data_IF_196356300997
#
_entry.id   IF_196356300997
#
_cell.length_a   1.000
_cell.length_b   1.000
_cell.length_c   1.000
_cell.angle_alpha   90.00
_cell.angle_beta   90.00
_cell.angle_gamma   90.00
#
_symmetry.space_group_name_H-M   'P 1'
#
loop_
_entity.id
_entity.type
_entity.pdbx_description
1 polymer ?
#
# COMPACT_ATOMS: atom_id res chain seq x y z
N UNK A 1 11.94 5.25 -3.96
CA UNK A 1 12.91 5.26 -5.10
C UNK A 1 13.62 6.55 -5.11
N UNK A 2 13.72 8.00 -5.30
CA UNK A 2 14.47 8.98 -5.60
C UNK A 2 15.76 9.07 -4.44
N UNK A 3 14.85 8.91 -3.32
CA UNK A 3 15.94 9.40 -2.26
C UNK A 3 17.89 8.66 -2.14
N UNK A 4 17.34 6.99 -2.96
CA UNK A 4 19.06 6.41 -3.18
C UNK A 4 19.52 6.98 -4.17
N UNK A 5 18.93 7.85 -4.91
CA UNK A 5 19.86 8.01 -6.42
C UNK A 5 20.16 9.20 -6.08
N UNK A 6 19.65 10.19 -5.30
CA UNK A 6 20.41 11.19 -4.65
C UNK A 6 21.92 10.83 -3.89
N UNK A 7 21.93 9.97 -3.54
CA UNK A 7 23.06 9.23 -2.83
C UNK A 7 24.03 8.46 -3.74
N UNK A 8 23.93 8.42 -5.18
CA UNK A 8 24.46 7.62 -6.00
C UNK A 8 25.03 8.60 -6.90
N UNK A 9 26.63 8.82 -7.02
CA UNK A 9 27.52 9.85 -7.78
C UNK A 9 26.91 10.08 -8.93
N UNK A 10 26.64 8.89 -9.82
CA UNK A 10 25.91 9.07 -11.38
C UNK A 10 24.88 9.15 -11.65
N UNK A 11 23.65 8.68 -10.80
CA UNK A 11 22.01 9.00 -10.78
C UNK A 11 21.68 10.88 -9.88
N UNK A 12 22.72 11.07 -9.45
CA UNK A 12 21.90 12.06 -8.50
C UNK A 12 21.81 13.47 -9.49
N UNK A 13 22.77 13.97 -10.34
CA UNK A 13 22.40 14.73 -11.34
C UNK A 13 21.71 15.28 -11.97
N UNK A 14 21.10 13.91 -12.42
CA UNK A 14 20.23 13.68 -13.43
C UNK A 14 18.77 13.54 -12.61
N UNK A 15 18.87 12.84 -11.44
CA UNK A 15 17.73 13.11 -10.51
C UNK A 15 17.31 14.25 -9.54
N UNK A 16 18.21 15.50 -9.42
CA UNK A 16 18.38 16.78 -9.26
C UNK A 16 17.67 17.50 -10.25
N UNK A 17 17.80 17.18 -11.82
CA UNK A 17 17.17 17.95 -12.56
C UNK A 17 15.75 17.86 -12.64
N UNK A 18 15.64 16.08 -13.17
CA UNK A 18 14.67 15.92 -12.60
C UNK A 18 13.22 16.34 -12.22
N UNK A 19 14.22 15.90 -10.68
CA UNK A 19 12.80 16.35 -9.48
C UNK A 19 12.84 17.93 -9.36
N UNK A 20 13.97 18.80 -9.64
CA UNK A 20 13.91 20.06 -9.74
C UNK A 20 12.59 20.61 -11.10
N UNK A 21 12.83 20.00 -12.09
CA UNK A 21 11.59 20.19 -13.01
C UNK A 21 10.33 19.78 -12.58
N UNK A 22 10.15 18.56 -12.13
CA UNK A 22 8.79 18.23 -11.10
C UNK A 22 8.35 19.16 -10.39
N UNK A 23 8.93 19.65 -9.51
CA UNK A 23 9.07 20.64 -8.92
C UNK A 23 8.25 21.71 -9.05
N UNK A 24 9.06 22.53 -9.68
CA UNK A 24 8.94 23.61 -11.04
C UNK A 24 7.35 23.45 -11.34
N UNK A 25 7.33 22.58 -12.22
CA UNK A 25 5.47 22.44 -12.57
C UNK A 25 4.65 22.41 -11.25
N UNK A 26 4.93 21.38 -10.59
CA UNK A 26 4.08 21.82 -9.32
C UNK A 26 3.82 22.67 -9.04
N UNK A 27 5.01 23.76 -8.74
CA UNK A 27 4.41 24.85 -7.92
C UNK A 27 3.73 25.91 -8.67
N UNK A 28 3.85 25.72 -10.26
CA UNK A 28 3.03 26.54 -11.27
C UNK A 28 1.09 26.00 -11.57
N UNK A 29 1.24 24.37 -11.31
CA UNK A 29 -0.18 24.10 -10.60
C UNK A 29 -0.90 24.30 -9.45
N UNK A 30 -0.12 24.40 -8.26
CA UNK A 30 -0.32 24.80 -7.12
C UNK A 30 -0.95 26.14 -7.21
N UNK A 31 -0.24 27.39 -7.66
CA UNK A 31 -0.38 28.31 -7.58
C UNK A 31 -2.00 29.31 -7.64
N UNK A 32 -3.11 28.42 -8.51
CA UNK A 32 -4.25 29.07 -8.37
C UNK A 32 -4.52 28.63 -6.97
N UNK A 33 -4.46 27.48 -6.25
CA UNK A 33 -4.80 27.35 -5.00
C UNK A 33 -4.30 27.79 -3.61
N UNK A 34 -2.99 28.12 -3.70
CA UNK A 34 -1.56 28.64 -2.75
C UNK A 34 -0.68 29.11 -3.09
N UNK A 35 -1.36 30.72 -3.97
CA UNK A 35 -0.53 31.84 -4.41
C UNK A 35 1.07 32.04 -3.42
N UNK A 36 0.92 32.33 -1.60
CA UNK A 36 1.63 32.86 -1.19
C UNK A 36 2.96 32.13 -0.95
N UNK A 37 2.56 30.57 -0.89
CA UNK A 37 3.42 29.94 0.06
C UNK A 37 3.83 29.21 -1.38
N UNK A 38 3.41 29.11 -2.65
CA UNK A 38 4.28 28.66 -4.15
C UNK A 38 5.05 30.15 -4.63
N UNK A 39 4.35 31.02 -4.51
CA UNK A 39 5.48 32.20 -4.26
C UNK A 39 6.54 32.41 -3.52
N UNK A 40 6.38 32.43 -2.58
CA UNK A 40 7.43 31.93 -1.67
C UNK A 40 8.84 31.37 -2.12
N UNK A 41 7.94 29.91 -2.16
CA UNK A 41 9.37 28.84 -2.73
C UNK A 41 9.88 29.03 -4.00
N UNK A 42 8.78 29.59 -5.19
CA UNK A 42 9.32 29.86 -6.08
C UNK A 42 10.92 31.40 -5.79
N UNK A 43 10.41 32.00 -5.57
CA UNK A 43 11.40 32.86 -5.71
C UNK A 43 12.37 32.31 -4.57
N UNK A 44 12.24 31.63 -3.51
CA UNK A 44 13.80 30.68 -2.45
C UNK A 44 14.57 29.69 -3.35
N UNK A 45 13.97 28.95 -4.36
CA UNK A 45 14.48 28.17 -5.01
C UNK A 45 14.96 27.85 -6.38
N UNK A 46 14.06 29.02 -7.20
CA UNK A 46 13.79 29.17 -8.57
C UNK A 46 14.90 30.21 -8.53
N UNK A 47 16.49 30.64 -8.99
CA UNK A 47 17.03 31.79 -8.69
C UNK A 47 16.36 32.31 -10.77
N UNK A 48 15.27 33.00 -10.21
CA UNK A 48 14.40 33.90 -11.18
C UNK A 48 14.14 35.45 -10.55
N UNK A 49 14.41 36.39 -11.27
CA UNK A 49 14.00 37.53 -10.64
C UNK A 49 12.34 38.14 -11.07
N UNK A 50 11.40 36.89 -11.63
CA UNK A 50 10.26 37.11 -11.97
C UNK A 50 9.26 36.29 -11.35
N UNK A 51 8.02 36.63 -10.70
CA UNK A 51 7.06 36.06 -10.53
C UNK A 51 6.28 35.19 -10.75
N UNK A 52 6.05 33.86 -10.07
CA UNK A 52 5.91 32.60 -10.75
C UNK A 52 4.08 33.41 -11.02
N UNK A 53 3.41 33.82 -10.52
CA UNK A 53 2.25 34.63 -11.11
C UNK A 53 2.44 35.16 -12.44
N UNK A 54 3.43 35.33 -12.97
CA UNK A 54 3.97 36.28 -14.66
C UNK A 54 4.27 34.99 -15.74
N UNK A 55 4.60 33.76 -15.01
CA UNK A 55 5.24 32.58 -15.68
C UNK A 55 3.95 32.33 -16.51
N UNK A 56 4.26 31.62 -17.85
CA UNK A 56 3.37 30.95 -18.66
C UNK A 56 2.60 29.51 -17.72
N UNK A 57 1.64 28.82 -17.65
CA UNK A 57 1.04 27.77 -16.99
C UNK A 57 1.55 26.85 -18.16
N UNK A 58 1.56 25.52 -17.13
CA UNK A 58 2.19 24.16 -17.17
C UNK A 58 1.38 23.64 -18.81
N UNK A 59 2.05 23.44 -19.89
CA UNK A 59 1.94 22.98 -20.92
C UNK A 59 2.33 21.67 -20.92
N UNK A 60 1.19 20.19 -20.83
CA UNK A 60 1.91 18.80 -20.68
C UNK A 60 1.83 18.70 -21.99
N UNK A 61 2.41 18.01 -22.43
CA UNK A 61 2.71 16.96 -23.67
C UNK A 61 2.66 15.81 -23.29
N UNK A 62 1.29 14.99 -23.15
CA UNK A 62 1.76 13.66 -22.65
C UNK A 62 2.17 12.61 -23.93
N UNK A 63 3.53 12.13 -23.79
CA UNK A 63 4.34 10.84 -24.29
C UNK A 63 3.21 9.68 -23.81
N UNK A 64 3.38 8.83 -24.68
CA UNK A 64 2.57 7.64 -24.67
C UNK A 64 3.58 6.67 -24.17
N UNK A 65 4.82 6.70 -24.60
CA UNK A 65 6.22 6.02 -23.70
C UNK A 65 6.31 6.01 -22.58
N UNK A 66 5.65 6.74 -21.92
CA UNK A 66 5.42 6.75 -20.51
C UNK A 66 4.00 6.28 -19.81
N UNK A 67 3.16 5.38 -20.42
CA UNK A 67 2.37 4.68 -20.23
C UNK A 67 2.53 3.23 -19.61
N UNK A 68 3.81 2.69 -20.31
CA UNK A 68 4.36 1.66 -19.86
C UNK A 68 4.89 1.83 -18.36
N UNK A 69 6.11 2.71 -18.12
CA UNK A 69 5.98 3.06 -16.76
C UNK A 69 5.18 3.35 -15.89
N UNK A 70 4.08 3.68 -15.90
CA UNK A 70 3.15 4.22 -15.16
C UNK A 70 2.19 2.86 -14.57
N UNK A 71 2.09 1.88 -15.59
CA UNK A 71 1.49 1.07 -15.29
C UNK A 71 2.68 0.29 -14.78
N UNK A 72 3.82 0.24 -14.51
CA UNK A 72 4.70 -0.58 -13.30
C UNK A 72 4.84 0.12 -12.22
N UNK A 73 5.11 1.15 -12.78
CA UNK A 73 4.85 1.88 -10.71
C UNK A 73 3.81 2.10 -10.29
N UNK A 74 2.61 1.79 -10.81
CA UNK A 74 1.06 1.38 -9.89
C UNK A 74 1.64 0.04 -10.01
N UNK A 75 1.69 -0.85 -10.44
CA UNK A 75 1.81 -2.32 -9.73
C UNK A 75 2.40 -2.49 -8.91
N UNK A 76 3.49 -1.60 -8.52
CA UNK A 76 4.40 -1.60 -7.49
C UNK A 76 4.26 -0.68 -6.27
N UNK A 77 3.08 -0.27 -6.48
CA UNK A 77 2.44 0.14 -5.60
C UNK A 77 1.81 -0.45 -4.81
N UNK A 78 0.74 -1.15 -5.40
CA UNK A 78 0.26 -2.10 -5.05
C UNK A 78 0.70 -3.47 -4.23
N UNK A 79 1.87 -3.64 -4.72
CA UNK A 79 2.83 -4.47 -4.21
C UNK A 79 3.12 -4.19 -2.80
N UNK A 80 3.69 -2.94 -2.92
CA UNK A 80 3.68 -2.06 -1.44
C UNK A 80 3.28 -2.59 -0.29
N UNK A 81 1.79 -2.12 -0.89
CA UNK A 81 0.47 -1.54 0.07
C UNK A 81 0.26 -3.16 0.53
N UNK A 82 0.19 -4.06 -0.65
CA UNK A 82 -0.45 -5.10 -0.04
C UNK A 82 0.76 -6.22 1.10
N UNK A 83 2.11 -6.13 0.56
CA UNK A 83 3.18 -6.10 1.76
C UNK A 83 3.23 -5.99 2.77
N UNK A 84 2.49 -4.12 2.64
CA UNK A 84 2.60 -3.60 3.93
C UNK A 84 1.10 -3.51 5.15
N UNK A 85 0.22 -4.03 4.26
CA UNK A 85 -0.97 -4.78 5.17
C UNK A 85 -0.52 -6.26 5.97
N UNK A 86 -0.18 -6.88 4.95
CA UNK A 86 0.16 -8.05 5.24
C UNK A 86 1.24 -8.39 6.75
N UNK A 87 1.82 -7.36 6.65
CA UNK A 87 3.14 -7.12 7.56
C UNK A 87 2.22 -6.70 9.04
N UNK A 88 1.28 -6.13 8.60
CA UNK A 88 0.46 -5.51 9.88
C UNK A 88 -0.48 -6.31 10.51
N UNK A 89 -1.19 -7.04 9.24
CA UNK A 89 -2.28 -8.36 9.72
C UNK A 89 -1.52 -9.39 10.16
N UNK A 90 -0.24 -9.75 10.39
CA UNK A 90 1.08 -10.94 10.89
C UNK A 90 1.33 -9.78 12.46
N UNK A 91 1.27 -8.67 12.64
CA UNK A 91 2.02 -7.83 13.47
C UNK A 91 3.11 -7.94 13.46
N UNK A 92 4.00 -8.69 11.83
CA UNK A 92 5.41 -8.41 11.63
C UNK A 92 6.12 -7.30 11.69
N UNK A 93 7.26 -7.12 12.41
CA UNK A 93 7.79 -5.62 12.84
C UNK A 93 8.21 -5.23 11.48
N UNK A 94 8.16 -4.08 11.58
CA UNK A 94 8.96 -3.49 10.34
C UNK A 94 10.41 -3.56 10.59
N UNK A 95 11.02 -4.08 11.80
CA UNK A 95 12.71 -4.02 11.80
C UNK A 95 13.05 -5.46 11.35
N UNK A 96 12.02 -6.33 11.34
CA UNK A 96 12.43 -8.04 10.89
C UNK A 96 12.56 -7.79 9.32
N UNK A 97 13.62 -8.59 8.89
CA UNK A 97 13.72 -8.71 7.19
C UNK A 97 12.80 -9.72 7.14
N UNK A 98 11.95 -10.24 5.89
CA UNK A 98 11.36 -10.87 5.11
C UNK A 98 11.83 -11.73 3.92
N UNK A 99 11.84 -12.73 3.66
CA UNK A 99 12.49 -13.24 2.51
C UNK A 99 10.59 -13.10 1.22
N UNK A 100 10.56 -13.12 -0.13
CA UNK A 100 9.78 -13.06 -0.57
C UNK A 100 9.99 -14.07 -1.64
N UNK A 101 9.11 -14.35 -2.21
CA UNK A 101 8.97 -15.40 -3.46
C UNK A 101 7.85 -14.66 -4.47
N UNK A 102 8.07 -14.61 -5.47
CA UNK A 102 7.10 -13.97 -6.77
C UNK A 102 6.88 -14.86 -7.97
N UNK A 103 5.95 -15.64 -7.71
CA UNK A 103 5.23 -16.35 -8.59
C UNK A 103 4.26 -15.06 -9.98
N UNK A 104 4.95 -15.52 -11.24
CA UNK A 104 3.99 -14.05 -12.47
C UNK A 104 4.71 -14.81 -13.82
N UNK A 105 4.15 -14.75 -14.90
CA UNK A 105 4.07 -15.08 -16.17
C UNK A 105 5.07 -13.91 -16.57
N UNK A 106 4.68 -12.66 -16.42
CA UNK A 106 5.27 -11.48 -16.86
C UNK A 106 6.32 -11.29 -16.75
N UNK A 107 7.56 -11.73 -18.09
CA UNK A 107 8.57 -11.27 -18.07
C UNK A 107 9.32 -9.96 -17.55
N UNK A 108 8.10 -8.62 -18.37
CA UNK A 108 8.58 -7.47 -18.36
C UNK A 108 8.57 -7.26 -16.77
N UNK A 109 7.59 -7.50 -15.86
CA UNK A 109 7.29 -7.79 -14.76
C UNK A 109 8.28 -7.97 -13.70
N UNK A 110 9.17 -9.37 -14.20
CA UNK A 110 10.26 -9.73 -13.50
C UNK A 110 11.41 -8.92 -13.63
N UNK A 111 12.05 -8.72 -14.91
CA UNK A 111 12.55 -7.77 -15.45
C UNK A 111 12.71 -6.46 -14.44
N UNK A 112 11.62 -5.27 -14.69
CA UNK A 112 11.45 -4.55 -13.61
C UNK A 112 11.66 -4.51 -12.37
N UNK A 113 11.39 -5.55 -11.54
CA UNK A 113 11.00 -5.86 -10.22
C UNK A 113 12.50 -6.15 -9.97
N UNK A 114 13.37 -7.00 -10.98
CA UNK A 114 14.89 -7.39 -10.76
C UNK A 114 15.82 -5.73 -10.51
N UNK A 115 15.56 -5.13 -11.86
CA UNK A 115 16.42 -4.05 -12.41
C UNK A 115 16.08 -2.95 -10.79
N UNK A 116 15.25 -2.82 -9.96
CA UNK A 116 14.95 -2.17 -8.88
C UNK A 116 14.68 -2.79 -7.42
N UNK A 117 15.12 -3.93 -7.71
CA UNK A 117 15.34 -4.82 -6.06
C UNK A 117 16.10 -4.08 -5.43
N UNK A 118 16.98 -2.97 -5.29
CA UNK A 118 17.88 -2.82 -4.63
C UNK A 118 16.73 -1.31 -3.78
N UNK A 119 15.48 -1.13 -4.47
CA UNK A 119 14.78 -0.11 -3.99
C UNK A 119 13.65 -0.48 -3.29
N UNK A 120 12.90 -2.10 -3.75
CA UNK A 120 12.20 -3.07 -3.21
C UNK A 120 12.81 -3.73 -1.53
N UNK A 121 14.27 -3.92 -1.78
CA UNK A 121 14.63 -4.44 -0.32
C UNK A 121 14.36 -3.14 0.41
N UNK A 122 15.15 -2.02 0.61
CA UNK A 122 15.18 -1.22 1.30
C UNK A 122 13.45 -0.34 1.70
N UNK A 123 12.42 -0.44 0.98
CA UNK A 123 11.34 0.07 1.20
C UNK A 123 10.56 -0.76 2.34
N UNK A 124 10.71 -2.09 1.59
CA UNK A 124 9.87 -3.00 2.28
C UNK A 124 10.18 -4.10 3.32
N UNK A 125 12.05 -3.56 3.43
CA UNK A 125 12.83 -4.53 4.17
C UNK A 125 12.83 -5.78 3.65
N UNK A 126 12.83 -5.96 2.81
CA UNK A 126 13.20 -7.39 2.22
C UNK A 126 14.74 -7.63 2.22
N UNK A 127 14.58 -9.47 2.69
CA UNK A 127 16.25 -9.76 2.57
C UNK A 127 16.52 -10.43 1.18
N UNK A 128 15.51 -10.91 0.85
CA UNK A 128 15.66 -11.45 -0.50
C UNK A 128 14.54 -11.73 -1.79
N UNK A 129 14.23 -11.66 -2.81
CA UNK A 129 13.36 -11.85 -3.70
C UNK A 129 13.94 -13.16 -4.86
N UNK A 130 12.94 -14.13 -4.60
CA UNK A 130 13.12 -14.91 -5.83
C UNK A 130 11.74 -15.29 -6.50
N UNK A 131 12.31 -15.52 -7.88
CA UNK A 131 10.97 -15.96 -8.77
C UNK A 131 10.96 -17.58 -9.19
N UNK A 132 10.10 -18.20 -8.44
CA UNK A 132 9.98 -19.49 -8.82
C UNK A 132 8.38 -19.73 -9.33
N UNK A 133 8.39 -20.38 -10.05
CA UNK A 133 6.89 -20.69 -10.41
C UNK A 133 6.00 -21.71 -9.26
N UNK A 134 4.84 -22.09 -9.43
CA UNK A 134 3.84 -23.18 -8.30
C UNK A 134 4.02 -23.48 -7.19
N UNK A 135 4.76 -21.97 -6.69
CA UNK A 135 5.58 -22.61 -5.14
C UNK A 135 4.71 -22.65 -4.03
N UNK A 136 4.33 -24.08 -3.60
CA UNK A 136 3.49 -24.24 -2.52
C UNK A 136 4.55 -24.57 -1.25
N UNK A 137 4.94 -23.53 -0.02
CA UNK A 137 5.81 -23.96 0.42
C UNK A 137 4.45 -23.75 2.02
N UNK A 138 4.72 -24.74 2.87
CA UNK A 138 4.09 -24.71 4.00
C UNK A 138 4.36 -23.41 5.09
N UNK A 139 3.99 -23.08 5.88
CA UNK A 139 3.62 -22.20 6.52
C UNK A 139 4.38 -20.55 6.05
N UNK A 140 3.75 -19.93 4.93
CA UNK A 140 3.85 -18.56 4.28
C UNK A 140 2.58 -18.32 4.18
N UNK A 141 2.77 -16.78 3.97
CA UNK A 141 1.31 -15.74 3.65
C UNK A 141 1.68 -16.02 2.58
N UNK A 142 0.58 -15.56 1.64
CA UNK A 142 -0.02 -15.47 0.36
C UNK A 142 -0.71 -14.20 -0.28
N UNK A 143 -0.36 -13.31 -1.43
CA UNK A 143 -0.69 -12.21 -1.88
C UNK A 143 -1.38 -12.64 -3.22
N UNK A 144 -2.17 -12.04 -3.46
CA UNK A 144 -2.58 -13.32 -4.62
C UNK A 144 -3.11 -11.36 -5.20
N UNK A 145 -2.34 -10.81 -6.53
CA UNK A 145 -2.86 -10.07 -7.24
C UNK A 145 -2.83 -10.35 -8.71
N UNK A 146 -4.10 -10.01 -9.01
CA UNK A 146 -4.29 -10.56 -10.58
C UNK A 146 -3.43 -11.06 -11.39
N UNK A 147 -2.04 -10.79 -11.62
CA UNK A 147 -0.93 -11.36 -12.38
C UNK A 147 0.47 -11.76 -11.69
N UNK A 148 -0.50 -12.24 -10.29
CA UNK A 148 0.80 -11.87 -9.66
C UNK A 148 0.70 -12.45 -8.11
N UNK A 149 1.11 -13.78 -7.71
CA UNK A 149 1.15 -14.51 -6.30
C UNK A 149 2.56 -14.33 -5.63
N UNK A 150 2.52 -13.76 -4.70
CA UNK A 150 3.63 -13.27 -3.63
C UNK A 150 3.71 -14.57 -2.26
N UNK A 151 4.21 -15.18 -2.12
CA UNK A 151 5.12 -15.62 -1.45
C UNK A 151 5.73 -15.13 0.28
N UNK A 152 5.34 -15.44 1.07
CA UNK A 152 6.09 -14.65 2.35
C UNK A 152 5.79 -15.66 3.48
N UNK A 153 7.83 -16.62 3.24
CA UNK A 153 7.29 -17.66 4.42
C UNK A 153 7.43 -16.57 5.65
N UNK A 154 7.02 -17.29 6.41
CA UNK A 154 6.82 -17.10 8.11
C UNK A 154 7.59 -17.60 9.00
N UNK A 155 8.89 -18.58 8.59
CA UNK A 155 9.32 -19.75 9.10
C UNK A 155 10.48 -18.65 10.03
N UNK A 156 10.27 -19.25 11.43
CA UNK A 156 11.18 -17.90 12.22
C UNK A 156 11.22 -16.14 11.99
N UNK A 157 10.37 -16.24 11.74
CA UNK A 157 9.78 -14.74 11.75
C UNK A 157 8.47 -14.47 12.57
N UNK A 158 7.39 -15.07 12.52
CA UNK A 158 6.48 -15.16 13.02
C UNK A 158 6.04 -16.97 14.07
N UNK A 159 5.77 -16.54 15.14
CA UNK A 159 5.49 -17.49 16.20
C UNK A 159 3.62 -17.67 15.55
N UNK A 160 3.85 -18.86 14.97
CA UNK A 160 2.53 -18.97 13.81
C UNK A 160 1.35 -19.24 14.58
N UNK A 161 1.41 -20.55 15.70
CA UNK A 161 0.47 -21.08 16.67
C UNK A 161 0.17 -19.68 17.50
N UNK A 162 1.21 -19.19 17.60
CA UNK A 162 0.62 -17.87 18.91
C UNK A 162 -0.32 -16.67 17.79
N UNK A 163 -0.09 -16.75 16.98
CA UNK A 163 -0.26 -15.68 16.11
C UNK A 163 -1.86 -16.10 15.41
N UNK A 164 -1.95 -17.51 15.58
CA UNK A 164 -3.36 -18.09 15.34
C UNK A 164 -4.38 -17.96 16.63
N UNK A 165 -3.74 -18.32 17.28
CA UNK A 165 -4.40 -18.37 18.99
C UNK A 165 -5.27 -16.39 19.06
N UNK A 166 -4.23 -16.08 18.63
CA UNK A 166 -4.48 -14.19 18.56
C UNK A 166 -5.58 -13.92 17.86
N UNK A 167 -5.48 -14.57 16.43
CA UNK A 167 -6.71 -14.03 15.54
C UNK A 167 -7.86 -14.91 15.84
N UNK A 168 -8.17 -16.08 16.28
CA UNK A 168 -8.86 -16.99 16.69
C UNK A 168 -9.86 -15.53 17.82
N UNK A 169 -9.09 -15.73 18.74
CA UNK A 169 -9.59 -15.43 20.06
C UNK A 169 -10.09 -13.33 19.40
N UNK A 170 -9.53 -12.90 18.67
CA UNK A 170 -9.82 -11.54 18.18
C UNK A 170 -11.54 -12.05 17.48
N UNK A 171 -11.18 -13.16 16.31
CA UNK A 171 -12.70 -13.11 15.57
C UNK A 171 -13.91 -13.95 17.32
N UNK A 172 -13.64 -14.16 17.82
CA UNK A 172 -14.41 -14.91 18.77
C UNK A 172 -15.35 -13.39 20.00
N UNK A 173 -14.45 -12.53 19.68
CA UNK A 173 -14.45 -11.26 20.18
C UNK A 173 -15.30 -10.99 19.37
N UNK A 174 -15.58 -10.19 17.89
CA UNK A 174 -16.49 -10.07 16.99
C UNK A 174 -17.42 -10.94 16.66
N UNK A 175 -17.17 -12.00 17.19
CA UNK A 175 -18.31 -13.00 17.02
C UNK A 175 -19.67 -12.47 17.78
N UNK A 176 -18.79 -12.20 19.43
CA UNK A 176 -20.16 -12.11 20.30
C UNK A 176 -20.46 -10.64 20.40
N UNK A 177 -19.79 -9.95 20.01
CA UNK A 177 -20.23 -8.40 19.18
C UNK A 177 -21.54 -8.12 18.35
N UNK A 178 -21.17 -9.06 17.38
CA UNK A 178 -21.96 -9.23 15.90
C UNK A 178 -23.40 -9.99 16.85
N UNK A 179 -23.40 -10.93 17.85
CA UNK A 179 -24.17 -11.71 18.21
C UNK A 179 -25.17 -10.88 18.49
N UNK A 180 -24.38 -9.66 19.78
CA UNK A 180 -25.10 -8.69 20.22
C UNK A 180 -25.97 -7.45 19.57
N UNK A 181 -25.23 -7.48 18.15
CA UNK A 181 -25.58 -6.12 17.77
C UNK A 181 -27.07 -7.33 16.69
N UNK A 182 -26.78 -8.15 16.40
CA UNK A 182 -28.21 -9.18 15.45
C UNK A 182 -29.09 -9.41 16.82
N UNK A 183 -28.84 -9.67 18.42
CA UNK A 183 -30.04 -9.59 18.86
C UNK A 183 -30.79 -8.47 18.86
N UNK A 184 -29.93 -6.71 19.23
CA UNK A 184 -30.88 -5.89 18.80
C UNK A 184 -31.37 -5.41 17.85
N UNK A 185 -31.00 -5.81 16.87
CA UNK A 185 -31.62 -5.66 15.47
C UNK A 185 -33.01 -6.72 15.10
N UNK A 186 -33.01 -8.08 15.44
CA UNK A 186 -34.05 -9.11 15.73
C UNK A 186 -34.94 -8.71 16.37
N UNK A 187 -34.88 -7.54 17.94
CA UNK A 187 -35.69 -7.47 18.55
C UNK A 187 -36.75 -6.29 17.54
N UNK A 188 -38.11 -6.51 17.34
CA UNK A 188 -39.04 -5.98 17.01
C UNK A 188 -39.50 -4.39 17.66
N UNK A 189 -39.68 -4.65 19.39
CA UNK A 189 -39.73 -3.40 20.23
C UNK A 189 -38.60 -2.34 20.20
N UNK A 190 -37.85 -2.83 20.00
CA UNK A 190 -36.21 -1.74 19.64
C UNK A 190 -36.46 -1.50 18.40
N UNK A 191 -36.57 -2.24 17.46
CA UNK A 191 -36.77 -0.87 15.96
C UNK A 191 -37.79 -0.57 15.99
N UNK A 192 -39.05 -0.93 16.74
CA UNK A 192 -40.20 0.38 16.20
C UNK A 192 -39.77 1.60 17.36
N UNK A 193 -39.41 1.77 18.26
CA UNK A 193 -39.21 2.87 19.51
C UNK A 193 -37.39 3.44 18.78
N UNK A 194 -36.60 2.85 18.10
CA UNK A 194 -35.06 3.23 17.89
C UNK A 194 -35.59 4.05 16.78
N UNK A 195 -34.83 5.43 16.84
CA UNK A 195 -34.67 6.42 15.75
C UNK A 195 -33.43 5.91 14.53
N UNK A 196 -34.21 5.98 12.89
CA UNK A 196 -33.31 5.54 12.10
C UNK A 196 -31.79 5.67 11.75
N UNK A 197 -31.13 6.71 12.37
CA UNK A 197 -29.86 6.94 12.35
C UNK A 197 -29.21 5.44 13.36
N UNK A 198 -29.62 4.92 14.65
CA UNK A 198 -29.26 4.41 15.17
C UNK A 198 -29.48 2.71 14.68
N UNK A 199 -30.64 2.71 13.93
CA UNK A 199 -30.40 1.20 12.97
C UNK A 199 -29.80 1.73 12.13
N UNK A 200 -29.70 2.47 11.23
CA UNK A 200 -28.95 2.25 10.22
C UNK A 200 -27.29 1.92 10.66
N UNK A 201 -26.46 2.73 11.99
CA UNK A 201 -25.38 2.59 12.36
C UNK A 201 -25.13 1.08 13.08
N UNK A 202 -26.06 0.51 13.28
CA UNK A 202 -26.41 -0.76 14.02
C UNK A 202 -25.94 -1.88 12.70
N UNK A 203 -27.01 -1.89 11.73
CA UNK A 203 -26.27 -2.56 10.19
C UNK A 203 -24.83 -2.32 9.94
N UNK A 204 -24.63 -0.97 9.66
CA UNK A 204 -23.01 -0.51 9.40
C UNK A 204 -22.19 -1.53 10.18
N UNK A 205 -22.57 -1.36 11.54
CA UNK A 205 -21.52 -2.25 12.59
C UNK A 205 -21.58 -3.81 12.57
N UNK A 206 -22.39 -4.42 12.04
CA UNK A 206 -22.80 -5.77 11.02
C UNK A 206 -22.27 -5.80 9.99
N UNK A 207 -22.01 -5.14 9.35
CA UNK A 207 -21.93 -5.10 7.65
C UNK A 207 -19.72 -5.43 8.01
N UNK A 208 -19.46 -4.09 9.17
CA UNK A 208 -18.34 -3.90 9.47
C UNK A 208 -17.58 -5.36 9.99
N UNK A 209 -18.52 -5.93 10.99
CA UNK A 209 -18.40 -7.36 12.15
C UNK A 209 -18.26 -8.37 11.28
N UNK A 210 -18.72 -8.51 10.41
CA UNK A 210 -19.08 -9.56 9.20
C UNK A 210 -17.17 -9.51 8.39
N UNK A 211 -17.31 -8.33 7.66
CA UNK A 211 -16.27 -8.40 6.66
C UNK A 211 -15.09 -8.31 7.50
N UNK A 212 -14.82 -7.56 8.55
CA UNK A 212 -13.62 -7.92 9.69
C UNK A 212 -13.40 -9.58 9.94
N UNK A 213 -14.57 -10.66 10.14
CA UNK A 213 -14.60 -11.78 10.86
C UNK A 213 -14.07 -12.63 9.15
N UNK A 214 -14.70 -12.48 8.19
CA UNK A 214 -13.98 -13.10 6.58
C UNK A 214 -12.38 -12.93 6.55
N UNK A 215 -12.08 -11.52 6.94
CA UNK A 215 -10.79 -11.13 6.50
C UNK A 215 -10.01 -12.38 7.49
N UNK A 216 -10.31 -12.54 8.74
CA UNK A 216 -9.72 -13.02 9.91
C UNK A 216 -9.54 -14.41 9.36
N UNK A 217 -10.64 -14.89 8.73
CA UNK A 217 -10.72 -16.59 8.29
C UNK A 217 -9.99 -16.73 7.28
N UNK A 218 -9.99 -15.34 6.77
CA UNK A 218 -9.05 -15.51 5.00
C UNK A 218 -7.73 -15.86 5.41
N UNK A 219 -6.94 -14.92 6.49
CA UNK A 219 -5.80 -15.04 7.09
C UNK A 219 -5.19 -16.35 7.96
N UNK A 220 -6.11 -16.88 8.72
CA UNK A 220 -6.02 -18.08 9.16
C UNK A 220 -5.67 -19.22 7.97
N UNK A 221 -6.76 -19.30 7.20
CA UNK A 221 -6.87 -20.42 5.94
C UNK A 221 -5.30 -20.21 5.24
N UNK A 222 -4.67 -18.86 5.03
CA UNK A 222 -3.24 -18.54 4.21
C UNK A 222 -2.60 -18.86 4.82
N UNK A 223 -2.52 -19.19 6.66
CA UNK A 223 -0.81 -19.23 7.51
C UNK A 223 -1.16 -21.00 7.48
N UNK A 224 -1.90 -21.32 7.10
CA UNK A 224 -2.30 -23.40 7.98
C UNK A 224 -1.83 -24.18 6.96
#
# INVERSE_FOLDING_TARGET
FIKSDFKDPKKSEETKKISGWVFVQSLKLLHPIMPFITEKLWLSLVDNKSFLMSQNFVKVNFDPSFDNSKKYILKIIEILTSLRNLRADLNISYKNEIDIIIDTENTSLKDFITNYQTEFKRLLKIKSILFEENTSQKKSAFIVLNDITILVPLDGIVDIEKEIIKLENKKNTYNEKLKSILGKLNNKAFIEKAPDNVIENFRIQEQDMKSSIEKINEIINTIN
#
